data_IF_134645887748
#
_entry.id   IF_134645887748
#
_cell.length_a   1.000
_cell.length_b   1.000
_cell.length_c   1.000
_cell.angle_alpha   90.00
_cell.angle_beta   90.00
_cell.angle_gamma   90.00
#
_symmetry.space_group_name_H-M   'P 1'
#
loop_
_entity.id
_entity.type
_entity.pdbx_description
1 polymer ?
#
# COMPACT_ATOMS: atom_id res chain seq x y z
N UNK A 1 32.68 -34.45 62.77
CA UNK A 1 30.84 -34.38 62.02
C UNK A 1 31.32 -32.43 62.06
N UNK A 2 31.35 -32.26 60.56
CA UNK A 2 30.24 -31.36 60.02
C UNK A 2 30.23 -31.20 59.12
N UNK A 3 28.92 -31.68 58.15
CA UNK A 3 29.04 -31.16 56.57
C UNK A 3 27.42 -31.51 56.02
N UNK A 4 26.61 -30.47 56.81
CA UNK A 4 25.11 -30.47 56.45
C UNK A 4 24.74 -29.11 56.02
N UNK A 5 25.42 -28.15 56.93
CA UNK A 5 25.07 -26.72 56.95
C UNK A 5 25.18 -25.76 54.75
N UNK A 6 26.45 -26.51 54.57
CA UNK A 6 26.80 -25.72 53.56
C UNK A 6 26.03 -26.15 52.07
N UNK A 7 25.72 -27.86 52.09
CA UNK A 7 25.00 -28.06 51.21
C UNK A 7 23.24 -27.58 51.05
N UNK A 8 22.77 -27.11 52.33
CA UNK A 8 21.75 -26.45 52.41
C UNK A 8 21.93 -25.22 52.02
N UNK A 9 22.40 -24.06 51.99
CA UNK A 9 22.97 -23.24 51.36
C UNK A 9 23.30 -22.85 49.78
N UNK A 10 23.58 -24.68 49.63
CA UNK A 10 24.01 -23.94 47.84
C UNK A 10 22.84 -24.63 47.24
N UNK A 11 22.17 -25.85 47.87
CA UNK A 11 20.98 -26.12 47.32
C UNK A 11 20.11 -24.71 47.30
N UNK A 12 20.43 -23.98 48.04
CA UNK A 12 18.64 -22.74 48.60
C UNK A 12 19.28 -21.31 47.56
N UNK A 13 20.45 -21.66 47.06
CA UNK A 13 20.91 -20.28 46.02
C UNK A 13 20.74 -21.10 44.70
N UNK A 14 20.70 -21.82 44.36
CA UNK A 14 20.84 -22.73 43.03
C UNK A 14 18.97 -22.70 43.21
N UNK A 15 18.39 -23.18 43.47
CA UNK A 15 16.71 -22.88 43.65
C UNK A 15 16.18 -21.04 43.09
N UNK A 16 17.08 -20.48 44.16
CA UNK A 16 16.50 -18.98 44.06
C UNK A 16 17.04 -18.41 42.54
N UNK A 17 18.17 -18.80 41.96
CA UNK A 17 18.83 -18.56 41.09
C UNK A 17 18.19 -19.02 39.80
N UNK A 18 17.32 -20.39 39.49
CA UNK A 18 16.68 -21.39 38.66
C UNK A 18 14.92 -20.47 38.59
N UNK A 19 14.63 -19.87 40.16
CA UNK A 19 13.46 -19.17 39.82
C UNK A 19 13.32 -17.76 39.50
N UNK A 20 14.66 -17.37 39.76
CA UNK A 20 14.93 -15.91 39.38
C UNK A 20 14.47 -16.17 37.01
N UNK A 21 15.72 -17.21 37.03
CA UNK A 21 15.90 -17.23 35.28
C UNK A 21 14.57 -17.76 34.54
N UNK A 22 13.81 -18.54 35.83
CA UNK A 22 12.27 -18.71 34.92
C UNK A 22 11.53 -17.56 35.20
N UNK A 23 11.50 -16.87 36.10
CA UNK A 23 10.41 -15.61 35.95
C UNK A 23 10.80 -14.49 34.96
N UNK A 24 12.03 -14.22 35.01
CA UNK A 24 12.78 -13.38 33.55
C UNK A 24 12.67 -14.12 32.41
N UNK A 25 12.56 -15.11 32.06
CA UNK A 25 12.23 -16.03 31.16
C UNK A 25 10.58 -15.47 30.49
N UNK A 26 9.91 -16.05 31.94
CA UNK A 26 7.95 -15.66 31.45
C UNK A 26 7.83 -14.64 31.34
N UNK A 27 8.76 -13.99 31.97
CA UNK A 27 8.17 -11.84 31.28
C UNK A 27 8.93 -11.43 30.36
N UNK A 28 10.16 -11.88 30.00
CA UNK A 28 10.80 -11.13 28.84
C UNK A 28 10.42 -11.68 27.21
N UNK A 29 10.18 -13.23 27.34
CA UNK A 29 9.54 -13.37 26.34
C UNK A 29 8.44 -12.91 25.56
N UNK A 30 7.24 -13.04 26.43
CA UNK A 30 5.94 -12.36 26.26
C UNK A 30 6.34 -11.29 25.30
N UNK A 31 7.15 -10.30 25.94
CA UNK A 31 7.47 -8.91 25.39
C UNK A 31 8.03 -8.76 23.99
N UNK A 32 9.15 -9.61 23.69
CA UNK A 32 9.52 -10.30 22.90
C UNK A 32 8.63 -10.49 21.70
N UNK A 33 8.34 -11.50 21.86
CA UNK A 33 6.88 -12.13 21.40
C UNK A 33 5.82 -11.38 20.34
N UNK A 34 5.34 -10.39 21.58
CA UNK A 34 4.68 -8.64 21.29
C UNK A 34 5.20 -7.89 20.24
N UNK A 35 6.82 -7.72 20.37
CA UNK A 35 7.16 -6.65 19.31
C UNK A 35 7.10 -7.21 18.28
N UNK A 36 7.23 -8.39 17.70
CA UNK A 36 7.10 -8.88 16.16
C UNK A 36 5.83 -9.29 15.87
N UNK A 37 4.65 -9.34 16.34
CA UNK A 37 3.41 -9.41 15.80
C UNK A 37 2.77 -8.09 14.71
N UNK A 38 2.73 -7.73 14.03
CA UNK A 38 2.22 -7.08 13.32
C UNK A 38 0.60 -6.41 13.77
N UNK A 39 0.58 -5.17 14.88
CA UNK A 39 -0.29 -5.12 16.03
C UNK A 39 -1.55 -4.21 15.13
N UNK A 40 -1.51 -4.14 13.86
CA UNK A 40 -2.96 -3.45 13.06
C UNK A 40 -3.02 -4.64 11.88
N UNK A 41 -4.49 -4.21 11.36
CA UNK A 41 -5.11 -4.73 10.18
C UNK A 41 -4.53 -4.09 9.63
N UNK A 42 -4.29 -5.14 8.32
CA UNK A 42 -3.28 -4.62 7.04
C UNK A 42 -4.30 -3.61 6.01
N UNK A 43 -3.52 -2.13 5.46
CA UNK A 43 -4.23 -1.71 4.65
C UNK A 43 -4.70 -1.91 3.21
N UNK A 44 -5.77 -1.89 2.89
CA UNK A 44 -6.28 -2.83 1.82
C UNK A 44 -6.44 -1.19 0.60
N UNK A 45 -5.43 -1.40 -0.28
CA UNK A 45 -5.33 0.05 -1.21
C UNK A 45 -6.18 -0.55 -2.63
N UNK A 46 -7.11 -0.38 -3.28
CA UNK A 46 -7.95 -0.70 -4.33
C UNK A 46 -7.83 0.84 -5.26
N UNK A 47 -7.57 0.44 -6.85
CA UNK A 47 -7.65 1.47 -7.54
C UNK A 47 -8.23 0.69 -9.05
N UNK A 48 -7.83 1.24 -10.25
CA UNK A 48 -8.20 0.84 -11.17
C UNK A 48 -7.56 1.01 -12.63
N UNK A 49 -6.88 0.93 -13.67
CA UNK A 49 -6.33 0.95 -14.29
C UNK A 49 -6.95 1.30 -15.96
N UNK A 50 -6.70 1.99 -16.09
CA UNK A 50 -7.50 2.84 -17.70
C UNK A 50 -6.94 2.72 -18.70
N UNK A 51 -7.14 2.63 -20.06
CA UNK A 51 -6.34 3.35 -21.39
C UNK A 51 -7.60 4.72 -21.92
N UNK A 52 -6.90 5.78 -21.49
CA UNK A 52 -7.47 6.84 -21.90
C UNK A 52 -7.59 6.71 -23.85
N UNK A 53 -8.43 6.47 -24.36
CA UNK A 53 -8.94 6.31 -25.45
C UNK A 53 -9.00 7.17 -26.53
N UNK A 54 -9.08 8.39 -25.78
CA UNK A 54 -9.12 9.81 -26.44
C UNK A 54 -8.05 10.94 -26.23
N UNK A 55 -7.59 10.45 -25.36
CA UNK A 55 -6.01 11.60 -24.62
C UNK A 55 -6.80 12.92 -24.07
N UNK A 56 -7.57 12.44 -23.91
CA UNK A 56 -8.76 13.44 -23.03
C UNK A 56 -8.09 14.39 -21.46
N UNK A 57 -6.78 12.85 -20.92
CA UNK A 57 -6.63 13.10 -19.32
C UNK A 57 -7.29 13.19 -18.84
N UNK A 58 -8.46 12.26 -18.93
CA UNK A 58 -9.34 12.05 -18.08
C UNK A 58 -10.54 10.70 -18.35
N UNK A 59 -11.31 10.24 -17.64
CA UNK A 59 -12.09 8.81 -17.62
C UNK A 59 -13.37 9.33 -18.66
N UNK A 60 -13.68 9.05 -19.74
CA UNK A 60 -14.90 8.94 -20.70
C UNK A 60 -15.53 7.76 -21.08
N UNK A 61 -16.81 8.47 -21.76
CA UNK A 61 -17.29 6.58 -21.82
C UNK A 61 -16.74 5.88 -22.97
N UNK A 62 -15.65 6.31 -23.58
CA UNK A 62 -14.84 5.18 -24.55
C UNK A 62 -13.68 4.91 -24.01
N UNK A 63 -13.46 5.09 -22.55
CA UNK A 63 -12.38 4.30 -22.11
C UNK A 63 -12.79 3.15 -21.88
N UNK A 64 -11.68 2.23 -21.59
CA UNK A 64 -11.38 0.89 -21.53
C UNK A 64 -10.51 0.34 -20.44
N UNK A 65 -10.95 -0.30 -19.33
CA UNK A 65 -9.90 -0.60 -18.69
C UNK A 65 -8.93 -1.88 -18.86
N UNK A 66 -8.10 -1.93 -18.40
CA UNK A 66 -6.67 -2.70 -18.81
C UNK A 66 -6.53 -4.22 -17.32
N UNK A 67 -7.01 -5.31 -18.12
CA UNK A 67 -6.17 -6.31 -17.53
C UNK A 67 -5.13 -6.66 -17.74
N UNK A 68 -4.31 -7.30 -16.52
CA UNK A 68 -3.19 -7.40 -16.98
C UNK A 68 -1.30 -6.46 -16.13
N UNK A 69 -2.97 -4.82 -16.45
CA UNK A 69 -1.54 -4.09 -16.01
C UNK A 69 -0.69 -4.10 -14.59
N UNK A 70 0.42 -3.70 -15.20
CA UNK A 70 1.52 -4.00 -13.86
C UNK A 70 1.10 -2.07 -12.90
N UNK A 71 0.98 -2.70 -11.67
CA UNK A 71 1.36 -1.31 -10.96
C UNK A 71 1.94 -1.44 -9.67
N UNK A 72 2.49 -0.60 -9.25
CA UNK A 72 3.31 -0.41 -7.73
C UNK A 72 2.37 0.35 -6.63
N UNK A 73 2.72 0.65 -5.56
CA UNK A 73 2.55 0.59 -4.53
C UNK A 73 4.06 1.81 -4.19
N UNK A 74 4.34 2.67 -3.88
CA UNK A 74 5.99 3.26 -3.78
C UNK A 74 5.61 4.13 -2.45
N UNK A 75 6.39 3.84 -1.55
CA UNK A 75 6.33 5.10 -0.02
C UNK A 75 8.13 5.73 0.02
N UNK A 76 8.03 7.03 -0.04
CA UNK A 76 9.34 7.53 0.37
C UNK A 76 8.92 8.47 1.75
N UNK A 77 9.96 7.87 2.32
CA UNK A 77 10.40 9.28 3.62
C UNK A 77 9.88 10.11 3.22
N UNK A 78 9.21 11.26 3.85
CA UNK A 78 8.63 12.50 4.18
C UNK A 78 9.08 13.88 4.14
N UNK A 79 10.51 13.35 4.39
CA UNK A 79 11.55 14.74 4.43
C UNK A 79 13.02 14.45 3.26
N UNK A 80 12.86 13.04 2.94
CA UNK A 80 14.40 12.94 2.45
C UNK A 80 13.87 12.58 0.92
N UNK A 81 12.62 12.18 0.86
CA UNK A 81 12.32 11.62 -0.62
C UNK A 81 12.96 10.12 -1.12
N UNK A 82 13.41 9.75 0.17
CA UNK A 82 14.26 8.18 -0.53
C UNK A 82 12.99 7.34 -0.21
N UNK A 83 13.14 5.78 -1.00
CA UNK A 83 11.99 4.97 -1.17
C UNK A 83 12.32 4.11 0.14
N UNK A 84 11.18 3.66 0.53
CA UNK A 84 11.24 3.17 2.21
C UNK A 84 10.65 1.56 1.92
N UNK A 85 9.26 2.10 0.78
CA UNK A 85 8.65 0.53 0.83
C UNK A 85 7.99 0.73 -0.66
N UNK A 86 8.40 -0.96 -1.24
CA UNK A 86 7.39 -0.65 -2.30
C UNK A 86 7.29 -2.46 -2.40
N UNK A 87 6.05 -2.32 -3.11
CA UNK A 87 5.46 -3.99 -3.50
C UNK A 87 4.52 -3.52 -4.94
N UNK A 88 5.04 -4.97 -5.79
CA UNK A 88 3.89 -4.65 -6.79
C UNK A 88 2.66 -5.04 -6.91
N UNK A 89 2.14 -4.58 -7.83
CA UNK A 89 0.54 -5.64 -8.58
C UNK A 89 0.03 -5.53 -9.76
N UNK A 90 -0.81 -6.54 -10.06
CA UNK A 90 -1.71 -6.62 -11.16
C UNK A 90 -2.97 -6.27 -11.05
N UNK A 91 -3.53 -5.84 -12.54
CA UNK A 91 -5.31 -6.12 -12.13
C UNK A 91 -5.64 -6.79 -12.99
N UNK A 92 -6.74 -6.96 -12.30
CA UNK A 92 -7.84 -8.22 -12.84
C UNK A 92 -8.54 -7.77 -14.49
N UNK A 93 -9.27 -9.01 -14.52
CA UNK A 93 -9.70 -8.82 -15.49
C UNK A 93 -10.85 -7.34 -15.84
N UNK A 94 -11.03 -6.81 -14.81
CA UNK A 94 -12.10 -5.47 -14.72
C UNK A 94 -10.87 -4.40 -14.75
N UNK A 95 -10.05 -4.57 -14.87
CA UNK A 95 -8.58 -3.51 -14.51
C UNK A 95 -8.38 -3.09 -12.94
N UNK A 96 -8.51 -3.86 -12.30
CA UNK A 96 -8.67 -3.62 -11.00
C UNK A 96 -7.24 -4.13 -9.99
N UNK A 97 -6.62 -3.45 -9.50
CA UNK A 97 -5.57 -4.24 -8.90
C UNK A 97 -6.32 -3.72 -7.16
N UNK A 98 -5.81 -4.84 -6.68
CA UNK A 98 -5.83 -4.99 -4.83
C UNK A 98 -4.51 -5.12 -4.25
N UNK A 99 -3.88 -4.11 -3.31
CA UNK A 99 -2.65 -4.16 -2.69
C UNK A 99 -2.65 -4.29 -1.00
N UNK A 100 -1.89 -5.03 -0.58
CA UNK A 100 -2.15 -5.30 0.97
C UNK A 100 -0.95 -4.83 1.53
N UNK A 101 -0.96 -3.46 2.20
CA UNK A 101 -0.08 -3.08 3.18
C UNK A 101 -0.09 -3.38 4.57
N UNK A 102 0.74 -4.55 5.35
CA UNK A 102 0.91 -4.80 6.78
C UNK A 102 1.36 -3.73 7.36
N UNK A 103 2.42 -2.98 7.31
CA UNK A 103 2.69 -1.79 7.91
C UNK A 103 1.57 -0.71 7.90
N UNK A 104 2.37 0.36 9.23
CA UNK A 104 1.88 1.39 9.40
C UNK A 104 2.99 2.32 8.70
N UNK A 105 2.96 3.40 7.70
CA UNK A 105 4.12 4.32 6.71
C UNK A 105 4.17 5.37 7.51
N UNK A 106 3.28 5.96 8.88
CA UNK A 106 3.38 6.85 9.37
C UNK A 106 3.12 8.29 8.46
N UNK A 107 4.60 9.06 8.23
CA UNK A 107 4.98 10.38 7.85
C UNK A 107 5.08 10.15 6.12
N UNK A 108 5.04 8.91 5.53
CA UNK A 108 5.98 8.14 4.48
C UNK A 108 4.38 8.96 3.43
N UNK A 109 5.19 9.45 2.38
CA UNK A 109 4.56 9.78 0.98
C UNK A 109 4.65 8.72 0.20
N UNK A 110 3.25 8.03 0.47
CA UNK A 110 2.82 6.66 -0.54
C UNK A 110 1.65 6.88 -2.14
N UNK A 111 2.45 6.71 -2.79
CA UNK A 111 1.78 6.51 -4.06
C UNK A 111 1.59 5.28 -4.68
N UNK A 112 0.25 5.12 -5.35
CA UNK A 112 0.17 3.50 -6.11
C UNK A 112 0.86 4.82 -7.62
N UNK A 113 1.75 3.65 -8.22
CA UNK A 113 2.38 4.05 -9.94
C UNK A 113 2.30 3.30 -11.06
N UNK A 114 1.95 3.57 -12.38
CA UNK A 114 2.05 2.87 -13.14
C UNK A 114 3.68 2.01 -13.74
N UNK A 115 3.50 0.94 -13.98
CA UNK A 115 4.65 0.28 -13.97
C UNK A 115 4.98 0.33 -15.95
N UNK A 116 3.61 -0.62 -16.40
CA UNK A 116 3.66 -1.41 -17.50
C UNK A 116 2.34 -2.02 -17.90
N UNK A 117 1.86 -1.50 -19.43
CA UNK A 117 0.40 -2.17 -19.85
C UNK A 117 0.53 -3.53 -20.61
N UNK A 118 -0.45 -4.30 -20.82
CA UNK A 118 -0.36 -5.39 -21.76
C UNK A 118 -0.51 -4.62 -23.40
N UNK A 119 -1.26 -4.17 -23.30
CA UNK A 119 -2.04 -3.53 -24.41
C UNK A 119 -1.26 -2.79 -25.13
N UNK A 120 -0.74 -3.33 -26.53
CA UNK A 120 0.46 -2.90 -27.53
C UNK A 120 0.21 -0.85 -28.16
N UNK A 121 -1.10 -1.31 -27.95
CA UNK A 121 -1.45 0.37 -28.19
C UNK A 121 -1.75 1.27 -27.20
N UNK A 122 -1.75 0.98 -26.11
CA UNK A 122 -2.00 1.67 -24.86
C UNK A 122 -0.63 1.53 -23.53
N UNK A 123 0.60 2.25 -23.79
CA UNK A 123 1.69 1.79 -23.27
C UNK A 123 2.22 2.86 -22.31
N UNK A 124 2.16 4.15 -23.20
CA UNK A 124 2.21 5.16 -22.50
C UNK A 124 1.65 6.15 -21.11
N UNK A 125 2.42 5.61 -20.17
CA UNK A 125 1.46 6.53 -18.45
C UNK A 125 1.19 8.04 -19.08
N UNK A 126 0.25 8.36 -18.73
CA UNK A 126 0.05 9.50 -18.87
C UNK A 126 0.38 10.30 -17.94
N UNK A 127 1.56 11.41 -18.09
CA UNK A 127 2.14 12.25 -16.55
C UNK A 127 1.01 12.57 -15.59
N UNK A 128 0.10 13.11 -15.83
CA UNK A 128 -1.06 13.37 -14.44
C UNK A 128 -1.64 12.53 -14.30
N UNK A 129 -1.98 11.41 -14.91
CA UNK A 129 -2.53 10.05 -14.23
C UNK A 129 -1.79 9.14 -14.26
N UNK A 130 -0.94 8.95 -14.18
CA UNK A 130 0.48 8.03 -13.82
C UNK A 130 0.60 7.49 -11.86
N UNK A 131 0.04 8.25 -11.26
CA UNK A 131 0.03 8.00 -10.10
C UNK A 131 -1.26 8.37 -9.23
N UNK A 132 -1.33 7.73 -7.97
CA UNK A 132 -2.58 7.95 -7.23
C UNK A 132 -1.95 7.55 -5.90
N UNK A 133 -2.19 8.91 -5.30
CA UNK A 133 -1.97 8.98 -3.67
C UNK A 133 -2.72 8.13 -2.68
N UNK A 134 -1.93 7.32 -1.64
CA UNK A 134 -2.36 6.38 -0.96
C UNK A 134 -1.89 6.50 0.37
N UNK A 135 -3.20 6.67 1.63
CA UNK A 135 -3.16 7.53 2.65
C UNK A 135 -2.41 5.85 3.39
N UNK A 136 -1.40 5.48 4.03
CA UNK A 136 -1.10 4.43 4.54
C UNK A 136 -0.79 5.04 6.36
N UNK A 137 -1.28 5.24 6.79
CA UNK A 137 -1.36 5.41 8.56
C UNK A 137 -2.74 5.40 9.20
N UNK A 138 -2.37 4.65 10.33
CA UNK A 138 -3.57 4.44 11.61
C UNK A 138 -3.76 5.31 12.95
N UNK A 139 -2.33 6.23 13.07
CA UNK A 139 -2.48 6.43 13.97
C UNK A 139 -2.98 8.34 13.67
N UNK A 140 -3.54 8.77 14.74
CA UNK A 140 -3.71 10.30 15.11
C UNK A 140 -4.41 10.89 13.50
N UNK A 141 -4.63 10.44 12.65
CA UNK A 141 -5.16 11.30 11.51
C UNK A 141 -6.95 10.68 11.04
N UNK A 142 -7.55 10.33 12.13
CA UNK A 142 -9.13 10.51 12.39
C UNK A 142 -9.53 9.65 11.36
N UNK A 143 -8.90 8.76 10.40
CA UNK A 143 -9.33 7.66 9.25
C UNK A 143 -9.38 6.16 9.64
N UNK A 144 -10.19 5.98 10.26
CA UNK A 144 -10.58 4.46 11.04
C UNK A 144 -10.37 3.50 9.93
N UNK A 145 -10.78 3.77 8.57
CA UNK A 145 -10.92 2.76 7.77
C UNK A 145 -9.65 2.71 6.56
N UNK A 146 -9.24 1.52 7.27
CA UNK A 146 -7.90 1.00 6.27
C UNK A 146 -8.56 0.31 4.93
N UNK A 147 -9.38 0.61 4.53
CA UNK A 147 -10.04 0.19 2.95
C UNK A 147 -9.60 1.69 2.13
N UNK A 148 -8.77 1.76 1.42
CA UNK A 148 -8.70 2.94 0.63
C UNK A 148 -8.65 3.05 -1.03
N UNK A 149 -10.01 3.27 -1.41
CA UNK A 149 -10.04 3.50 -2.96
C UNK A 149 -9.35 4.77 -3.53
N UNK A 150 -8.24 4.58 -4.15
CA UNK A 150 -7.96 5.30 -4.83
C UNK A 150 -8.17 6.06 -6.21
N UNK A 151 -7.69 7.10 -6.85
CA UNK A 151 -7.55 7.35 -8.55
C UNK A 151 -7.60 6.32 -8.90
N UNK A 152 -8.18 6.27 -10.24
CA UNK A 152 -7.63 5.18 -11.38
C UNK A 152 -6.76 5.99 -12.04
N UNK A 153 -5.55 5.08 -12.50
CA UNK A 153 -4.33 5.36 -13.20
C UNK A 153 -5.02 5.24 -14.48
N UNK A 154 -3.80 6.50 -16.05
CA UNK A 154 -4.32 6.08 -16.95
C UNK A 154 -3.11 6.08 -17.68
N UNK A 155 -3.06 5.15 -18.81
CA UNK A 155 -2.09 5.05 -19.94
C UNK A 155 -2.72 5.64 -21.47
N UNK A 156 -1.93 6.51 -21.99
CA UNK A 156 -2.65 7.26 -23.31
C UNK A 156 -2.46 5.80 -24.71
N UNK A 157 -3.50 5.56 -25.37
CA UNK A 157 -3.24 5.58 -26.22
C UNK A 157 -3.05 5.78 -27.55
N UNK A 158 -2.25 5.32 -28.03
CA UNK A 158 -0.94 5.61 -29.26
C UNK A 158 -1.66 6.65 -29.73
N UNK A 159 -3.03 6.28 -30.62
CA UNK A 159 -3.90 7.37 -31.88
C UNK A 159 -5.29 7.70 -31.02
N UNK A 160 -6.00 8.29 -30.77
CA UNK A 160 -7.66 8.63 -30.72
C UNK A 160 -8.32 7.87 -31.36
N UNK A 161 -9.24 7.37 -30.81
CA UNK A 161 -10.36 6.64 -31.48
C UNK A 161 -11.19 7.43 -32.49
N UNK A 162 -11.91 7.39 -33.75
CA UNK A 162 -12.60 8.31 -34.29
C UNK A 162 -13.81 8.37 -32.73
N UNK A 163 -14.50 9.91 -33.25
CA UNK A 163 -15.58 10.78 -33.02
C UNK A 163 -14.67 11.08 -31.64
N UNK A 164 -13.87 11.07 -31.12
CA UNK A 164 -13.00 11.59 -29.60
C UNK A 164 -13.30 13.08 -29.96
N UNK A 165 -13.29 13.82 -30.66
CA UNK A 165 -13.38 14.95 -31.16
C UNK A 165 -14.71 15.69 -30.43
N UNK A 166 -15.85 14.79 -30.77
CA UNK A 166 -17.38 14.80 -30.62
C UNK A 166 -17.65 14.57 -29.14
N UNK A 167 -16.78 13.51 -28.78
CA UNK A 167 -17.12 13.26 -27.42
C UNK A 167 -16.52 14.17 -26.65
N UNK A 168 -15.32 14.64 -26.69
CA UNK A 168 -15.01 15.85 -25.56
C UNK A 168 -15.79 16.87 -25.54
N UNK A 169 -16.32 17.21 -26.90
CA UNK A 169 -17.47 18.56 -26.96
C UNK A 169 -18.33 18.51 -25.71
N UNK A 170 -18.54 16.92 -25.84
CA UNK A 170 -19.83 16.75 -24.65
C UNK A 170 -19.45 17.16 -22.99
N UNK A 171 -18.19 16.85 -22.99
CA UNK A 171 -17.69 17.32 -21.16
C UNK A 171 -17.62 18.95 -21.37
N UNK A 172 -17.81 19.31 -21.91
CA UNK A 172 -17.06 20.84 -22.32
C UNK A 172 -18.51 21.58 -22.75
N UNK A 173 -19.31 22.01 -21.98
CA UNK A 173 -20.55 22.35 -22.66
C UNK A 173 -20.12 24.31 -22.94
N UNK A 174 -20.53 24.55 -23.82
CA UNK A 174 -20.60 25.99 -23.65
C UNK A 174 -21.05 26.72 -22.95
N UNK A 175 -21.01 28.01 -22.41
CA UNK A 175 -21.75 28.55 -21.92
C UNK A 175 -23.40 28.83 -22.22
N UNK A 176 -23.71 28.43 -23.17
CA UNK A 176 -24.74 29.16 -24.09
C UNK A 176 -25.67 27.88 -23.76
N UNK A 177 -25.52 26.27 -22.89
CA UNK A 177 -26.58 25.56 -22.83
C UNK A 177 -26.51 25.40 -21.29
N UNK A 178 -26.69 26.20 -20.49
CA UNK A 178 -27.02 26.30 -18.92
C UNK A 178 -28.18 26.76 -18.59
#
# INVERSE_FOLDING_TARGET
MPNNQFKHSEHSNIVTMVRLLVLFALCALPALVSAHLPTGKPFHIKGRVYCDTCRAGFETTATTYIAGAKVKIECKDGDTLNLKYRMEAETDENGTYEIMVEDDHEDQICECVLVSSPMANCRVADEGRSRASALLTGYMNGVINRKHIVNNMGFLRDQPLPGCTELIKTYFPTDDEQ
#
